data_IF_138216074762
#
_entry.id   IF_138216074762
#
_cell.length_a   1.000
_cell.length_b   1.000
_cell.length_c   1.000
_cell.angle_alpha   90.00
_cell.angle_beta   90.00
_cell.angle_gamma   90.00
#
_symmetry.space_group_name_H-M   'P 1'
#
loop_
_entity.id
_entity.type
_entity.pdbx_description
1 polymer ?
#
# COMPACT_ATOMS: atom_id res chain seq x y z
N UNK A 1 -50.62 -11.13 -42.84
CA UNK A 1 -51.16 -12.34 -42.45
C UNK A 1 -49.69 -12.92 -42.14
N UNK A 2 -49.43 -13.95 -41.09
CA UNK A 2 -48.66 -14.46 -40.60
C UNK A 2 -47.28 -13.74 -40.31
N UNK A 3 -47.02 -13.72 -38.97
CA UNK A 3 -45.61 -13.60 -38.47
C UNK A 3 -45.03 -15.17 -38.29
N UNK A 4 -43.95 -15.81 -38.09
CA UNK A 4 -42.90 -16.07 -37.06
C UNK A 4 -41.58 -17.01 -37.73
N UNK A 5 -40.78 -16.97 -37.10
CA UNK A 5 -39.76 -16.19 -36.48
C UNK A 5 -38.43 -15.88 -37.68
N UNK A 6 -37.79 -14.81 -37.21
CA UNK A 6 -36.55 -14.82 -37.47
C UNK A 6 -35.01 -15.69 -36.12
N UNK A 7 -34.55 -16.60 -36.51
CA UNK A 7 -33.76 -17.18 -35.42
C UNK A 7 -32.76 -16.30 -35.02
N UNK A 8 -33.01 -15.23 -33.84
CA UNK A 8 -31.89 -14.79 -33.14
C UNK A 8 -30.94 -15.60 -32.70
N UNK A 9 -29.30 -15.55 -32.90
CA UNK A 9 -28.93 -16.18 -32.32
C UNK A 9 -28.74 -15.24 -31.17
N UNK A 10 -29.19 -15.44 -29.98
CA UNK A 10 -28.36 -14.75 -28.71
C UNK A 10 -27.91 -15.19 -28.42
N UNK A 11 -26.43 -14.43 -29.13
CA UNK A 11 -25.08 -14.91 -28.70
C UNK A 11 -24.87 -14.16 -27.41
N UNK A 12 -25.11 -15.42 -26.21
CA UNK A 12 -25.08 -15.25 -24.85
C UNK A 12 -23.54 -15.04 -24.43
N UNK A 13 -23.22 -13.51 -24.62
CA UNK A 13 -21.83 -12.90 -24.21
C UNK A 13 -21.53 -13.66 -22.37
N UNK A 14 -21.33 -14.74 -22.38
CA UNK A 14 -20.39 -14.91 -21.25
C UNK A 14 -19.17 -14.50 -21.48
N UNK A 15 -19.34 -12.88 -20.45
CA UNK A 15 -18.45 -12.42 -19.80
C UNK A 15 -17.67 -12.92 -19.05
N UNK A 16 -17.48 -14.16 -19.47
CA UNK A 16 -16.42 -14.96 -18.60
C UNK A 16 -15.18 -14.27 -17.74
N UNK A 17 -15.08 -13.42 -16.88
CA UNK A 17 -14.43 -12.98 -16.16
C UNK A 17 -13.11 -14.22 -16.16
N UNK A 18 -12.19 -13.40 -17.11
CA UNK A 18 -10.51 -14.03 -17.06
C UNK A 18 -9.88 -13.91 -16.07
N UNK A 19 -10.26 -14.22 -14.88
CA UNK A 19 -9.63 -13.29 -13.58
C UNK A 19 -7.99 -14.54 -14.27
N UNK A 20 -7.21 -13.57 -15.05
CA UNK A 20 -5.73 -13.85 -15.41
C UNK A 20 -5.21 -13.88 -13.97
N UNK A 21 -5.31 -14.51 -12.73
CA UNK A 21 -4.51 -14.99 -11.96
C UNK A 21 -3.77 -15.29 -12.34
N UNK A 22 -2.28 -14.77 -12.31
CA UNK A 22 -1.05 -15.37 -12.55
C UNK A 22 -0.50 -16.31 -12.12
N UNK A 23 -0.34 -17.81 -13.05
CA UNK A 23 0.29 -18.73 -12.08
C UNK A 23 1.34 -18.37 -11.21
N UNK A 24 0.74 -18.79 -9.85
CA UNK A 24 2.17 -18.70 -8.60
C UNK A 24 1.91 -17.43 -8.12
N UNK A 25 0.74 -16.42 -8.09
CA UNK A 25 0.49 -15.72 -7.33
C UNK A 25 -0.72 -16.01 -6.32
N UNK A 26 -0.39 -15.89 -4.59
CA UNK A 26 -1.20 -16.13 -3.74
C UNK A 26 -1.40 -15.16 -2.83
N UNK A 27 -2.15 -14.96 -1.67
CA UNK A 27 -2.25 -14.68 -0.30
C UNK A 27 -2.62 -15.55 0.78
N UNK A 28 -1.64 -15.24 1.62
CA UNK A 28 -1.32 -15.89 2.59
C UNK A 28 -1.21 -15.00 3.96
N UNK A 29 -2.33 -15.51 5.03
CA UNK A 29 -2.57 -14.90 6.31
C UNK A 29 -1.22 -14.90 6.94
N UNK A 30 -0.14 -14.01 7.54
CA UNK A 30 0.98 -14.31 8.29
C UNK A 30 0.96 -14.33 9.40
N UNK A 31 -0.23 -13.99 10.23
CA UNK A 31 -0.87 -13.35 11.64
C UNK A 31 -2.14 -13.47 11.71
N UNK A 32 -2.48 -13.53 12.45
CA UNK A 32 -4.09 -13.09 13.35
C UNK A 32 -4.12 -12.79 14.38
N UNK A 33 -5.20 -11.67 15.25
CA UNK A 33 -5.52 -11.35 16.22
C UNK A 33 -6.15 -12.75 17.54
N UNK A 34 -6.42 -12.38 18.40
CA UNK A 34 -6.93 -13.42 19.11
C UNK A 34 -8.45 -14.38 19.07
N UNK A 35 -8.77 -13.50 17.93
CA UNK A 35 -10.67 -13.26 18.13
C UNK A 35 -10.40 -14.20 16.34
N UNK A 36 -9.31 -14.11 15.57
CA UNK A 36 -9.19 -14.91 14.41
C UNK A 36 -8.99 -14.08 13.30
N UNK A 37 -9.50 -12.71 13.47
CA UNK A 37 -9.09 -11.73 12.30
C UNK A 37 -7.76 -11.66 12.01
N UNK A 38 -7.30 -11.25 10.57
CA UNK A 38 -6.60 -10.89 10.11
C UNK A 38 -5.91 -9.74 10.33
N UNK A 39 -4.49 -10.18 10.89
CA UNK A 39 -3.57 -8.72 11.44
C UNK A 39 -2.46 -8.54 10.38
N UNK A 40 -1.50 -9.99 9.66
CA UNK A 40 -1.09 -9.71 8.56
C UNK A 40 -1.34 -10.65 7.61
N UNK A 41 -1.44 -10.09 5.89
CA UNK A 41 -1.16 -10.55 5.83
C UNK A 41 -0.05 -10.57 3.84
N UNK A 42 0.13 -11.42 3.25
CA UNK A 42 1.72 -11.63 2.83
C UNK A 42 0.68 -11.58 1.40
N UNK A 43 1.00 -10.88 -0.16
CA UNK A 43 1.22 -11.67 -1.42
C UNK A 43 2.57 -12.08 -2.32
N UNK A 44 2.12 -13.13 -2.27
CA UNK A 44 3.68 -13.95 -2.89
C UNK A 44 3.75 -14.25 -4.80
N UNK A 45 4.46 -13.97 -5.04
CA UNK A 45 4.44 -14.63 -6.12
C UNK A 45 6.03 -16.11 -6.62
N UNK A 46 5.68 -16.75 -7.53
CA UNK A 46 6.61 -18.08 -7.51
C UNK A 46 7.16 -17.99 -8.88
N UNK A 47 8.66 -17.07 -9.15
CA UNK A 47 9.56 -17.53 -10.20
C UNK A 47 10.03 -17.89 -10.40
N UNK A 48 9.92 -19.33 -10.99
CA UNK A 48 11.28 -20.32 -11.29
C UNK A 48 10.97 -21.22 -10.06
N UNK A 49 9.80 -21.39 -9.46
CA UNK A 49 9.30 -22.05 -8.17
C UNK A 49 9.45 -21.93 -7.19
N UNK A 50 10.56 -20.48 -6.82
CA UNK A 50 10.97 -19.87 -5.81
C UNK A 50 9.82 -19.15 -4.72
N UNK A 51 8.92 -19.23 -4.15
CA UNK A 51 8.21 -18.49 -3.68
C UNK A 51 8.66 -17.22 -3.17
N UNK A 52 8.17 -16.30 -2.92
CA UNK A 52 8.43 -14.72 -2.29
C UNK A 52 7.47 -13.74 -2.25
N UNK A 53 7.64 -12.96 -1.32
CA UNK A 53 6.66 -12.15 -0.75
C UNK A 53 6.98 -10.84 -1.56
N UNK A 54 5.81 -10.35 -2.07
CA UNK A 54 6.20 -9.11 -3.13
C UNK A 54 5.29 -7.69 -2.18
N UNK A 55 4.20 -8.46 -1.40
CA UNK A 55 3.63 -6.92 -0.77
C UNK A 55 2.96 -7.59 0.73
N UNK A 56 2.69 -6.47 1.38
CA UNK A 56 2.62 -7.28 2.87
C UNK A 56 1.34 -6.01 3.23
N UNK A 57 0.36 -6.27 4.09
CA UNK A 57 -0.60 -5.49 4.46
C UNK A 57 -0.81 -5.64 5.76
N UNK A 58 -0.73 -5.34 6.90
CA UNK A 58 -1.18 -5.00 8.46
C UNK A 58 -2.40 -4.29 8.49
N UNK A 59 -3.14 -4.89 9.56
CA UNK A 59 -4.82 -4.52 10.13
C UNK A 59 -5.00 -3.81 11.59
N UNK A 60 -5.60 -3.54 11.49
CA UNK A 60 -6.51 -3.16 12.94
C UNK A 60 -7.07 -4.20 13.54
N UNK A 61 -7.19 -4.39 15.01
CA UNK A 61 -8.59 -5.39 15.18
C UNK A 61 -9.63 -5.43 15.02
N UNK A 62 -10.04 -4.37 14.10
CA UNK A 62 -11.29 -4.53 13.59
C UNK A 62 -11.40 -4.63 11.96
N UNK A 63 -10.30 -5.01 11.48
CA UNK A 63 -9.80 -5.29 9.76
C UNK A 63 -9.70 -4.05 9.17
N UNK A 64 -9.55 -2.31 9.84
CA UNK A 64 -9.04 -1.34 9.28
C UNK A 64 -7.75 -1.66 8.50
N UNK A 65 -7.06 -1.01 7.69
CA UNK A 65 -5.52 -1.28 7.15
C UNK A 65 -4.94 -0.28 7.89
N UNK A 66 -3.71 -0.88 8.28
CA UNK A 66 -2.97 -0.20 9.22
C UNK A 66 -2.36 0.16 8.94
N UNK A 67 -0.93 -0.23 7.79
CA UNK A 67 -0.28 -0.62 7.05
C UNK A 67 -0.03 -1.32 5.77
N UNK A 68 0.58 -0.21 4.26
CA UNK A 68 0.88 -1.80 3.12
C UNK A 68 1.87 -1.02 2.74
N UNK A 69 2.75 -2.32 1.84
CA UNK A 69 3.48 -1.65 1.10
C UNK A 69 4.32 -2.98 0.23
N UNK A 70 4.62 -2.29 -0.32
CA UNK A 70 6.12 -3.47 -1.42
C UNK A 70 7.03 -3.95 -0.90
N UNK A 71 7.46 -5.40 -1.14
CA UNK A 71 8.31 -6.13 -0.32
C UNK A 71 9.46 -6.44 -1.41
N UNK A 72 10.37 -6.61 -0.60
CA UNK A 72 12.01 -7.30 -1.83
C UNK A 72 12.79 -8.04 -0.70
N UNK A 73 13.17 -9.58 -0.98
CA UNK A 73 13.62 -9.97 0.05
C UNK A 73 12.90 -9.82 1.08
N UNK A 74 11.88 -10.07 1.50
CA UNK A 74 11.40 -9.92 3.19
C UNK A 74 11.48 -8.34 3.46
N UNK A 75 11.95 -7.84 2.93
CA UNK A 75 12.24 -6.41 3.09
C UNK A 75 11.26 -5.32 2.79
N UNK A 76 10.64 -4.25 3.47
CA UNK A 76 10.12 -2.95 3.01
C UNK A 76 10.85 -2.51 1.62
N UNK A 77 10.02 -2.49 0.16
CA UNK A 77 11.05 -1.58 -0.90
C UNK A 77 10.28 -1.12 -1.75
N UNK A 78 10.18 0.64 -1.51
CA UNK A 78 9.65 1.24 -2.42
C UNK A 78 8.22 1.91 -1.51
N UNK A 79 7.45 2.05 -2.01
CA UNK A 79 6.66 3.41 -0.94
C UNK A 79 5.71 2.22 -0.40
N UNK A 80 6.30 2.73 0.74
CA UNK A 80 4.94 2.52 2.21
C UNK A 80 4.05 3.06 2.44
N UNK A 81 2.67 2.96 2.93
CA UNK A 81 2.03 3.60 2.96
C UNK A 81 1.34 3.00 4.79
N UNK A 82 0.95 4.21 5.84
CA UNK A 82 0.02 3.76 7.01
C UNK A 82 -1.34 4.76 6.99
N UNK A 83 -1.79 4.52 7.87
CA UNK A 83 -3.30 4.74 7.76
C UNK A 83 -3.50 5.06 9.22
N UNK A 84 -4.13 5.78 9.90
CA UNK A 84 -5.14 6.12 10.87
C UNK A 84 -6.35 4.72 10.89
N UNK A 85 -7.12 4.67 11.96
CA UNK A 85 -7.91 3.80 12.02
C UNK A 85 -9.02 4.25 11.66
N UNK A 86 -9.42 5.53 11.24
CA UNK A 86 -10.81 5.96 10.04
C UNK A 86 -10.21 5.83 8.74
N UNK A 87 -9.51 5.23 8.25
CA UNK A 87 -8.49 4.63 7.31
C UNK A 87 -7.70 6.17 6.41
N UNK A 88 -8.17 7.12 7.13
CA UNK A 88 -7.07 8.24 6.63
C UNK A 88 -5.75 8.14 7.07
N UNK A 89 -4.75 8.52 5.51
CA UNK A 89 -3.85 8.45 5.14
C UNK A 89 -2.87 9.11 6.65
N UNK A 90 -2.05 8.35 7.43
CA UNK A 90 -1.17 8.88 8.69
C UNK A 90 0.35 9.49 7.90
N UNK A 91 0.56 8.35 7.38
CA UNK A 91 2.16 8.39 6.62
C UNK A 91 2.43 7.96 5.47
N UNK A 92 3.57 8.33 4.64
CA UNK A 92 4.09 7.74 3.19
C UNK A 92 5.62 7.72 3.57
N UNK A 93 6.00 6.97 2.86
CA UNK A 93 7.64 6.99 2.58
C UNK A 93 8.57 5.83 2.07
N UNK A 94 8.75 6.01 1.31
CA UNK A 94 9.81 5.28 0.36
C UNK A 94 11.00 4.37 1.39
N UNK A 95 11.16 3.24 0.75
CA UNK A 95 12.01 2.20 1.79
C UNK A 95 12.44 1.81 0.07
N UNK A 96 14.43 1.67 0.72
CA UNK A 96 15.41 0.62 -0.28
C UNK A 96 15.75 -0.34 0.86
N UNK A 97 15.19 -1.61 0.77
CA UNK A 97 16.14 -2.92 1.62
C UNK A 97 15.75 -2.70 2.74
N UNK A 98 14.44 -2.03 3.44
CA UNK A 98 14.18 -2.15 4.35
C UNK A 98 14.46 -0.90 5.26
N UNK A 99 15.33 0.40 4.56
CA UNK A 99 15.83 1.56 5.42
C UNK A 99 15.16 2.70 4.42
N UNK A 100 14.51 3.78 5.44
CA UNK A 100 14.20 4.55 5.09
C UNK A 100 14.84 5.24 3.45
N UNK A 101 14.43 5.58 2.56
CA UNK A 101 14.95 5.89 1.48
C UNK A 101 14.56 7.17 0.42
N UNK A 102 14.13 8.58 0.57
CA UNK A 102 13.64 9.45 -0.39
C UNK A 102 12.63 9.64 0.40
N UNK A 103 11.80 10.24 -0.27
CA UNK A 103 10.33 11.41 0.36
C UNK A 103 9.64 10.63 1.75
N UNK A 104 9.43 11.29 2.31
CA UNK A 104 8.37 11.17 3.26
C UNK A 104 7.54 11.92 3.91
N UNK A 105 6.23 11.76 3.94
CA UNK A 105 5.14 12.88 4.31
C UNK A 105 4.26 11.87 5.50
N UNK A 106 3.81 13.10 6.37
CA UNK A 106 3.12 12.56 7.62
C UNK A 106 2.05 13.38 7.68
N UNK A 107 1.15 12.89 8.30
CA UNK A 107 -0.72 14.00 7.84
C UNK A 107 -1.08 14.18 8.77
N UNK A 108 -1.46 15.35 9.81
CA UNK A 108 -2.36 15.13 11.06
C UNK A 108 -3.78 13.91 10.25
N UNK A 109 -4.41 14.57 11.55
CA UNK A 109 -5.93 13.52 11.74
C UNK A 109 -6.91 14.08 10.54
N UNK A 110 -7.00 15.67 9.98
CA UNK A 110 -7.57 16.04 8.95
C UNK A 110 -7.39 15.77 7.62
N UNK A 111 -6.01 14.91 7.35
CA UNK A 111 -5.29 14.77 5.99
C UNK A 111 -4.42 16.17 5.46
N UNK A 112 -4.02 17.81 6.18
CA UNK A 112 -2.97 18.23 6.63
C UNK A 112 -1.68 18.06 6.40
N UNK A 113 -1.07 18.28 5.63
CA UNK A 113 0.27 18.02 5.55
C UNK A 113 1.02 18.52 7.34
N UNK A 114 1.31 16.99 7.79
CA UNK A 114 2.07 17.65 9.21
C UNK A 114 3.69 18.22 8.93
N UNK A 115 4.06 17.34 8.17
CA UNK A 115 5.77 17.42 7.72
C UNK A 115 6.24 16.78 6.26
N UNK A 116 7.15 17.02 5.35
CA UNK A 116 7.72 16.09 4.49
C UNK A 116 9.02 16.24 4.60
N UNK A 117 10.41 15.66 3.91
CA UNK A 117 11.82 15.32 3.85
C UNK A 117 11.89 14.34 3.03
N UNK A 118 13.59 14.21 3.02
CA UNK A 118 13.80 13.44 2.50
C UNK A 118 14.95 12.64 3.67
N UNK A 119 14.67 11.18 3.52
CA UNK A 119 15.60 10.22 4.14
C UNK A 119 16.85 9.84 2.90
N UNK A 120 17.67 9.54 3.41
CA UNK A 120 19.44 9.34 3.06
C UNK A 120 19.60 7.94 3.49
N UNK A 121 19.46 6.80 3.25
CA UNK A 121 20.23 5.67 4.18
C UNK A 121 19.52 5.75 5.28
N UNK A 122 18.53 5.99 6.17
CA UNK A 122 17.78 6.18 6.51
C UNK A 122 18.33 7.37 8.02
N UNK A 123 19.19 8.24 6.96
CA UNK A 123 19.38 9.45 7.66
C UNK A 123 18.60 10.81 7.22
N UNK A 124 17.87 11.87 8.03
CA UNK A 124 17.27 12.86 7.41
C UNK A 124 18.34 13.52 6.87
N UNK A 125 17.54 13.86 5.52
CA UNK A 125 18.40 15.09 4.05
C UNK A 125 17.85 15.95 3.89
N UNK A 126 18.31 16.76 2.85
CA UNK A 126 17.67 17.80 2.37
C UNK A 126 16.76 19.04 2.79
N UNK A 127 15.73 19.23 2.11
CA UNK A 127 15.29 20.60 3.22
C UNK A 127 13.83 19.70 3.54
N UNK A 128 13.68 19.99 5.06
CA UNK A 128 12.51 19.26 5.99
C UNK A 128 11.82 20.50 6.53
N UNK A 129 9.82 20.08 5.86
CA UNK A 129 8.99 21.15 6.39
C UNK A 129 7.91 21.25 7.16
N UNK A 130 7.58 21.59 8.20
CA UNK A 130 6.51 21.46 9.14
C UNK A 130 5.45 22.23 8.55
N UNK A 131 4.13 21.93 8.94
CA UNK A 131 2.73 22.80 8.73
C UNK A 131 2.09 22.33 9.85
N UNK A 132 1.26 23.70 10.80
CA UNK A 132 0.25 23.09 11.02
C UNK A 132 -1.06 22.36 10.56
N UNK A 133 -2.30 21.72 11.98
CA UNK A 133 -3.15 21.64 11.12
C UNK A 133 -4.12 22.68 10.35
N UNK A 134 -3.69 23.90 9.98
CA UNK A 134 -4.66 24.61 9.18
C UNK A 134 -3.45 24.93 7.58
N UNK A 135 -2.71 24.10 7.51
CA UNK A 135 -1.61 23.71 6.29
C UNK A 135 -0.71 25.42 6.54
N UNK A 136 -0.57 25.82 7.70
CA UNK A 136 0.59 27.33 7.84
C UNK A 136 2.23 26.48 8.04
N UNK A 137 2.92 26.97 7.24
CA UNK A 137 4.08 26.23 7.21
C UNK A 137 4.91 27.08 8.97
N UNK A 138 5.35 26.16 9.61
CA UNK A 138 5.75 26.50 11.23
C UNK A 138 7.27 26.80 10.91
N UNK A 139 7.92 25.32 10.14
CA UNK A 139 9.22 25.46 10.14
C UNK A 139 9.74 24.62 9.10
N UNK A 140 11.01 25.25 8.94
CA UNK A 140 11.64 24.58 7.81
C UNK A 140 13.30 24.14 8.36
N UNK A 141 13.73 23.55 7.94
CA UNK A 141 14.99 22.45 8.54
C UNK A 141 16.16 22.19 7.32
N UNK A 142 16.97 22.63 6.92
CA UNK A 142 18.01 22.42 5.69
C UNK A 142 18.61 21.22 6.46
N UNK A 143 18.83 19.85 6.78
CA UNK A 143 20.02 18.89 6.85
C UNK A 143 20.91 18.34 5.94
N UNK A 144 21.10 18.88 4.13
CA UNK A 144 22.13 18.52 3.42
C UNK A 144 23.18 19.37 3.57
N UNK A 145 23.66 19.78 4.90
CA UNK A 145 24.50 20.95 5.37
C UNK A 145 25.35 19.92 6.46
N UNK A 146 25.41 18.80 6.56
CA UNK A 146 26.03 18.17 7.95
C UNK A 146 27.42 18.01 7.78
#
# INVERSE_FOLDING_TARGET
MGKIPGLLVVLLWMVGCQNNSMPGQGLEVVTTFPDGSVKVDRMYHTPEGVKMAYYEREYYPDGQLFKEGPLKNDKPDGLWKSYFQNSTLWSEGEFNEGVRNGLTRTYHDNGSLYYEGYYTLGVKDSLWKFWNAQGTLIKEVDFSKK
#
